data_IF_623555175430
#
_entry.id   IF_623555175430
#
_cell.length_a   1.000
_cell.length_b   1.000
_cell.length_c   1.000
_cell.angle_alpha   90.00
_cell.angle_beta   90.00
_cell.angle_gamma   90.00
#
_symmetry.space_group_name_H-M   'P 1'
#
loop_
_entity.id
_entity.type
_entity.pdbx_description
1 polymer ?
#
# COMPACT_ATOMS: atom_id res chain seq x y z
N UNK A 1 10.64 -7.21 27.91
CA UNK A 1 9.21 -7.34 26.71
C UNK A 1 10.59 -8.63 26.43
N UNK A 2 9.94 -9.12 25.36
CA UNK A 2 10.78 -10.19 24.50
C UNK A 2 11.71 -9.80 23.43
N UNK A 3 13.57 -10.32 23.38
CA UNK A 3 13.97 -9.71 22.71
C UNK A 3 13.77 -9.71 21.23
N UNK A 4 13.14 -9.39 20.18
CA UNK A 4 12.59 -9.21 18.87
C UNK A 4 14.05 -9.25 17.82
N UNK A 5 14.21 -10.49 17.01
CA UNK A 5 15.27 -10.07 16.16
C UNK A 5 14.73 -8.75 15.02
N UNK A 6 15.97 -8.22 14.65
CA UNK A 6 16.11 -6.94 13.93
C UNK A 6 15.01 -7.18 12.66
N UNK A 7 14.36 -5.85 12.52
CA UNK A 7 13.10 -6.16 11.04
C UNK A 7 13.34 -4.25 10.04
N UNK A 8 13.50 -4.52 9.13
CA UNK A 8 13.22 -3.66 7.65
C UNK A 8 12.22 -3.51 7.54
N UNK A 9 11.38 -2.06 7.28
CA UNK A 9 10.35 -1.83 6.55
C UNK A 9 10.78 -0.92 5.55
N UNK A 10 10.33 -1.01 4.43
CA UNK A 10 10.88 -0.04 3.47
C UNK A 10 9.12 0.43 2.67
N UNK A 11 9.23 1.72 2.60
CA UNK A 11 8.27 2.38 1.64
C UNK A 11 8.51 3.04 0.74
N UNK A 12 8.45 2.49 -0.15
CA UNK A 12 8.36 3.30 -1.86
C UNK A 12 8.02 4.85 -1.35
N UNK A 13 8.37 6.43 -1.39
CA UNK A 13 7.66 7.38 -1.89
C UNK A 13 7.76 8.13 -3.22
N UNK A 14 7.04 8.24 -3.46
CA UNK A 14 6.91 8.85 -4.72
C UNK A 14 5.26 10.27 -4.79
N UNK A 15 5.92 11.15 -5.74
CA UNK A 15 4.95 12.77 -6.01
C UNK A 15 3.58 12.09 -6.05
N UNK A 16 2.55 12.66 -5.08
CA UNK A 16 1.11 12.17 -4.98
C UNK A 16 0.54 11.20 -4.21
N UNK A 17 1.88 10.47 -3.64
CA UNK A 17 1.20 9.70 -2.72
C UNK A 17 0.18 10.07 -1.41
N UNK A 18 -0.58 9.14 -1.40
CA UNK A 18 -2.03 9.33 -0.51
C UNK A 18 -0.53 9.33 0.96
N UNK A 19 -0.36 10.41 1.93
CA UNK A 19 0.03 10.28 2.67
C UNK A 19 -0.52 8.99 4.22
N UNK A 20 -1.29 9.45 4.41
CA UNK A 20 -1.77 8.27 5.77
C UNK A 20 -1.98 6.71 5.13
N UNK A 21 -1.64 6.34 3.69
CA UNK A 21 -1.19 5.04 3.24
C UNK A 21 -0.08 4.61 3.73
N UNK A 22 0.82 5.27 3.79
CA UNK A 22 2.26 5.49 4.43
C UNK A 22 1.93 5.64 6.02
N UNK A 23 1.55 6.38 6.75
CA UNK A 23 1.82 7.37 7.80
C UNK A 23 0.91 6.35 8.67
N UNK A 24 0.02 5.96 8.51
CA UNK A 24 -0.74 4.61 9.30
C UNK A 24 0.27 4.01 9.35
N UNK A 25 0.45 3.28 8.47
CA UNK A 25 0.99 1.41 8.56
C UNK A 25 2.62 1.70 9.47
N UNK A 26 3.16 2.83 8.93
CA UNK A 26 4.38 2.92 9.32
C UNK A 26 4.30 3.49 11.10
N UNK A 27 3.44 3.87 11.53
CA UNK A 27 3.18 4.40 12.82
C UNK A 27 2.81 2.91 13.54
N UNK A 28 1.66 2.03 13.17
CA UNK A 28 1.61 0.64 13.72
C UNK A 28 3.07 0.06 13.58
N UNK A 29 3.30 0.05 12.21
CA UNK A 29 4.61 -1.37 12.28
C UNK A 29 5.93 -0.90 13.06
N UNK A 30 6.16 0.48 13.16
CA UNK A 30 7.38 0.67 13.93
C UNK A 30 7.49 -0.14 15.38
N UNK A 31 6.21 -0.52 15.86
CA UNK A 31 6.14 -1.13 17.02
C UNK A 31 5.90 -2.78 17.27
N UNK A 32 6.73 -2.83 15.50
CA UNK A 32 6.68 -4.64 16.02
C UNK A 32 7.87 -4.76 16.53
N UNK A 33 8.64 -4.20 17.13
CA UNK A 33 9.62 -4.68 18.13
C UNK A 33 10.96 -4.96 17.01
N UNK A 34 12.00 -3.71 17.77
CA UNK A 34 13.01 -3.95 17.31
C UNK A 34 12.99 -3.53 15.30
N UNK A 35 12.05 -2.88 14.68
CA UNK A 35 12.08 -1.91 13.59
C UNK A 35 12.64 -1.29 13.20
N UNK A 36 13.05 -0.88 12.01
CA UNK A 36 13.19 0.41 11.24
C UNK A 36 12.54 0.68 9.96
N UNK A 37 12.04 1.45 10.09
CA UNK A 37 10.93 1.76 9.04
C UNK A 37 12.01 2.88 8.27
N UNK A 38 11.91 2.78 6.74
CA UNK A 38 12.63 3.42 5.99
C UNK A 38 11.45 4.14 4.57
N UNK A 39 11.53 5.24 4.73
CA UNK A 39 11.23 6.25 3.68
C UNK A 39 11.75 6.56 2.43
N UNK A 40 11.64 5.25 1.13
CA UNK A 40 12.57 5.27 0.35
C UNK A 40 12.39 6.15 -0.81
N UNK A 41 13.20 7.14 -1.14
CA UNK A 41 12.73 7.80 -2.32
C UNK A 41 13.51 7.34 -3.87
N UNK A 42 13.50 8.36 -4.88
CA UNK A 42 14.43 8.11 -6.16
C UNK A 42 15.13 8.82 -5.52
N UNK A 43 15.35 9.92 -4.80
CA UNK A 43 16.91 10.74 -4.31
C UNK A 43 16.32 11.37 -2.98
N UNK A 44 16.88 12.40 -1.95
CA UNK A 44 16.74 12.61 -0.62
C UNK A 44 16.03 13.94 -1.16
N UNK A 45 15.45 14.59 -2.11
CA UNK A 45 14.85 15.43 -2.43
C UNK A 45 13.63 15.25 -1.38
N UNK A 46 12.45 16.46 -0.93
CA UNK A 46 11.39 16.38 -0.45
C UNK A 46 9.85 15.83 -2.02
N UNK A 47 9.13 15.22 -0.82
CA UNK A 47 7.86 14.30 -2.42
C UNK A 47 7.08 15.06 -2.03
N UNK A 48 6.22 15.51 -2.54
CA UNK A 48 4.99 16.24 -2.34
C UNK A 48 3.86 15.18 -2.62
N UNK A 49 3.03 15.00 -1.10
CA UNK A 49 1.72 14.59 -1.41
C UNK A 49 0.36 14.93 -1.98
N UNK A 50 -0.44 14.05 -2.09
CA UNK A 50 -1.96 14.39 -2.13
C UNK A 50 -2.70 15.59 -0.82
N UNK A 51 -2.42 15.78 0.23
CA UNK A 51 -2.33 16.38 1.41
C UNK A 51 -1.66 17.75 1.52
N UNK A 52 -0.83 17.96 0.77
CA UNK A 52 -0.48 19.37 0.47
C UNK A 52 1.23 19.51 1.30
N UNK A 53 1.52 18.76 2.29
CA UNK A 53 2.74 18.87 2.36
C UNK A 53 3.41 17.58 2.23
N UNK A 54 5.12 17.82 2.39
CA UNK A 54 5.85 16.55 1.75
C UNK A 54 6.46 15.74 2.58
N UNK A 55 6.70 14.81 2.31
CA UNK A 55 7.47 13.88 3.01
C UNK A 55 8.85 13.74 2.30
N UNK A 56 9.89 13.45 4.09
CA UNK A 56 11.16 13.71 3.57
C UNK A 56 11.57 12.02 3.62
N UNK A 57 12.60 11.32 2.50
CA UNK A 57 13.05 10.23 2.77
C UNK A 57 14.37 10.11 3.77
N UNK A 58 13.75 9.13 4.12
CA UNK A 58 15.10 8.35 5.14
C UNK A 58 16.43 7.93 4.23
N UNK A 59 15.93 7.33 2.88
CA UNK A 59 17.15 6.41 2.23
C UNK A 59 16.64 6.79 0.78
N UNK A 60 17.28 6.22 0.19
CA UNK A 60 17.05 6.30 -1.32
C UNK A 60 16.90 4.90 -2.10
N UNK A 61 16.40 4.92 -3.26
CA UNK A 61 16.66 3.41 -4.19
C UNK A 61 17.71 3.36 -4.45
N UNK A 62 19.44 3.93 -4.11
CA UNK A 62 20.38 3.65 -4.76
C UNK A 62 21.24 2.82 -3.11
N UNK A 63 20.71 2.97 -2.04
CA UNK A 63 21.15 2.85 -0.81
C UNK A 63 20.79 2.12 -0.16
N UNK A 64 19.19 1.64 0.03
CA UNK A 64 18.08 0.30 -0.07
C UNK A 64 18.13 -0.23 -0.79
N UNK A 65 18.84 -1.44 -0.89
CA UNK A 65 18.59 -2.37 -1.75
C UNK A 65 17.50 -3.76 -1.24
N UNK A 66 17.55 -4.00 -0.04
CA UNK A 66 16.40 -5.16 0.70
C UNK A 66 15.73 -4.76 1.57
N UNK A 67 14.93 -5.62 2.13
CA UNK A 67 14.09 -5.16 3.31
C UNK A 67 13.51 -6.45 3.44
N UNK A 68 13.58 -6.49 4.98
CA UNK A 68 12.21 -7.87 5.32
C UNK A 68 10.89 -7.56 5.02
N UNK A 69 10.54 -6.22 4.96
CA UNK A 69 9.01 -6.00 4.58
C UNK A 69 8.81 -4.82 3.84
N UNK A 70 7.82 -5.23 2.61
CA UNK A 70 8.56 -3.91 1.19
C UNK A 70 6.59 -3.66 1.75
N UNK A 71 6.41 -2.17 1.68
CA UNK A 71 5.18 -1.73 1.60
C UNK A 71 4.33 -0.98 1.02
N UNK A 72 3.93 -1.21 -0.05
CA UNK A 72 3.97 -0.19 -1.14
C UNK A 72 2.30 0.70 -0.43
N UNK A 73 2.54 1.76 -0.58
CA UNK A 73 1.49 3.05 -0.41
C UNK A 73 0.77 3.38 -1.54
N UNK A 74 -0.16 4.02 -1.69
CA UNK A 74 -1.12 4.28 -2.53
C UNK A 74 -1.37 5.59 -2.98
N UNK A 75 -2.28 6.40 -3.70
CA UNK A 75 -2.21 7.70 -4.26
C UNK A 75 -2.34 7.77 -5.01
N UNK A 76 -3.40 9.36 -5.50
CA UNK A 76 -3.54 9.30 -7.27
C UNK A 76 -1.99 9.22 -8.17
N UNK A 77 -0.61 9.44 -7.56
CA UNK A 77 0.45 9.48 -8.17
C UNK A 77 0.41 7.88 -8.37
N UNK A 78 -0.35 6.67 -7.98
CA UNK A 78 0.27 5.13 -8.63
C UNK A 78 0.73 5.14 -10.22
N UNK A 79 -0.16 5.95 -10.91
CA UNK A 79 -0.04 5.74 -12.17
C UNK A 79 1.01 5.75 -12.70
N UNK A 80 1.72 6.73 -12.32
CA UNK A 80 2.95 7.52 -12.72
C UNK A 80 4.37 6.82 -11.63
N UNK A 81 4.01 6.15 -10.74
CA UNK A 81 4.47 5.01 -10.04
C UNK A 81 5.06 3.59 -10.85
N UNK A 82 3.56 3.23 -11.53
CA UNK A 82 3.94 2.60 -12.58
C UNK A 82 4.60 2.50 -13.78
N UNK A 83 4.34 3.60 -14.34
CA UNK A 83 4.83 4.27 -15.54
C UNK A 83 6.69 4.51 -15.28
N UNK A 84 7.24 5.04 -14.07
CA UNK A 84 8.54 4.80 -13.47
C UNK A 84 9.15 4.17 -13.32
N UNK A 85 10.19 3.80 -14.48
CA UNK A 85 11.03 2.16 -14.67
C UNK A 85 11.72 1.90 -13.83
N UNK A 86 12.47 3.25 -12.86
CA UNK A 86 13.18 3.18 -11.60
C UNK A 86 12.87 2.36 -10.60
N UNK A 87 11.57 3.20 -10.16
CA UNK A 87 10.33 2.60 -9.16
C UNK A 87 10.00 1.17 -9.37
N UNK A 88 9.36 0.92 -10.20
CA UNK A 88 9.10 -0.32 -10.64
C UNK A 88 10.22 -1.48 -10.59
N UNK A 89 11.26 -1.29 -10.95
CA UNK A 89 12.86 -2.13 -10.43
C UNK A 89 13.24 -1.86 -9.20
N UNK A 90 12.87 -1.07 -8.67
CA UNK A 90 13.29 -1.20 -7.31
C UNK A 90 12.65 -1.55 -6.41
N UNK A 91 10.82 -1.39 -6.93
CA UNK A 91 9.97 -2.25 -5.95
C UNK A 91 9.85 -3.97 -6.37
N UNK A 92 9.97 -4.39 -7.13
CA UNK A 92 10.57 -5.78 -7.95
C UNK A 92 11.73 -6.55 -6.99
N UNK A 93 12.86 -5.52 -7.06
CA UNK A 93 14.04 -6.43 -6.66
C UNK A 93 13.68 -6.32 -5.50
N UNK A 94 13.37 -5.73 -4.44
CA UNK A 94 13.11 -5.66 -2.84
C UNK A 94 12.21 -6.32 -2.78
N UNK A 95 10.73 -5.93 -3.30
CA UNK A 95 9.99 -7.25 -3.34
C UNK A 95 10.06 -8.72 -3.10
N UNK A 96 10.61 -9.19 -4.00
CA UNK A 96 11.03 -10.51 -5.10
C UNK A 96 12.40 -11.45 -3.57
N UNK A 97 13.28 -10.05 -2.64
CA UNK A 97 13.44 -10.72 -1.36
C UNK A 97 13.65 -10.17 -0.33
N UNK A 98 11.99 -9.80 -0.76
CA UNK A 98 11.67 -9.15 1.25
C UNK A 98 10.41 -10.76 1.88
N UNK A 99 10.61 -10.81 2.72
CA UNK A 99 9.75 -12.16 3.93
C UNK A 99 8.41 -11.43 3.46
N UNK A 100 7.79 -10.43 3.69
CA UNK A 100 6.84 -9.61 3.29
C UNK A 100 6.22 -8.50 2.19
N UNK A 101 5.71 -8.97 1.28
CA UNK A 101 5.46 -8.27 0.33
C UNK A 101 4.02 -7.46 0.40
N UNK A 102 3.81 -6.20 0.77
CA UNK A 102 2.61 -5.82 1.30
C UNK A 102 2.13 -4.59 0.95
N UNK A 103 0.91 -3.85 0.85
CA UNK A 103 0.48 -2.91 0.11
C UNK A 103 -0.78 -1.91 1.15
N UNK A 104 -1.15 -0.61 0.64
CA UNK A 104 -1.99 0.19 1.19
C UNK A 104 -3.03 0.68 -0.12
N UNK A 105 -4.19 0.45 -0.34
CA UNK A 105 -4.96 1.63 -1.05
C UNK A 105 -4.39 0.40 -2.32
N UNK A 106 -4.09 1.89 -3.34
CA UNK A 106 -4.01 1.34 -4.91
C UNK A 106 -2.51 1.30 -4.82
N UNK A 107 -1.75 1.12 -3.95
CA UNK A 107 -0.07 0.65 -3.86
C UNK A 107 -0.17 -0.80 -4.17
N UNK A 108 -1.44 -1.37 -4.22
CA UNK A 108 -1.22 -2.77 -4.36
C UNK A 108 -1.35 -3.44 -6.21
N UNK A 109 -1.81 -2.51 -6.94
CA UNK A 109 -1.37 -1.58 -8.40
C UNK A 109 0.20 -1.59 -8.38
N UNK A 110 0.89 -1.08 -8.03
CA UNK A 110 2.10 -0.95 -8.52
C UNK A 110 2.68 -2.25 -8.14
N UNK A 111 2.66 -2.85 -6.91
CA UNK A 111 2.88 -4.19 -6.72
C UNK A 111 2.20 -5.24 -7.59
N UNK A 112 1.19 -4.71 -7.98
CA UNK A 112 0.72 -5.70 -9.60
C UNK A 112 1.64 -5.22 -10.75
N UNK A 113 1.96 -4.01 -11.11
CA UNK A 113 3.10 -3.82 -12.55
C UNK A 113 4.47 -4.13 -12.15
N UNK A 114 4.45 -4.70 -10.87
CA UNK A 114 5.87 -4.89 -10.20
C UNK A 114 5.91 -6.51 -10.68
N UNK A 115 5.22 -7.28 -11.01
CA UNK A 115 4.74 -8.88 -11.11
C UNK A 115 4.67 -9.14 -9.85
N UNK A 116 4.65 -8.60 -8.47
CA UNK A 116 4.73 -9.21 -7.03
C UNK A 116 3.27 -10.01 -7.18
N UNK A 117 2.68 -9.96 -7.22
CA UNK A 117 0.50 -10.12 -6.74
C UNK A 117 0.13 -11.36 -8.46
N UNK A 118 1.06 -11.65 -9.53
CA UNK A 118 0.76 -12.57 -10.09
C UNK A 118 0.19 -13.84 -9.06
N UNK A 119 -0.89 -14.68 -9.62
CA UNK A 119 -1.76 -16.04 -8.81
C UNK A 119 -1.56 -15.37 -7.47
N UNK A 120 -1.76 -14.78 -7.15
CA UNK A 120 -2.38 -14.02 -5.68
C UNK A 120 -3.16 -13.64 -5.23
N UNK A 121 -4.05 -13.99 -4.26
CA UNK A 121 -5.40 -13.29 -3.99
C UNK A 121 -4.75 -11.81 -3.48
N UNK A 122 -5.64 -10.51 -3.41
CA UNK A 122 -5.60 -9.65 -3.34
C UNK A 122 -6.51 -8.67 -3.05
N UNK A 123 -6.60 -7.59 -2.22
CA UNK A 123 -7.55 -6.23 -2.43
C UNK A 123 -6.75 -4.61 -2.66
N UNK A 124 -7.35 -3.55 -3.17
CA UNK A 124 -6.68 -2.11 -2.83
C UNK A 124 -8.18 -1.37 -2.45
N UNK A 125 -7.89 -0.36 -2.87
CA UNK A 125 -8.79 1.07 -3.29
C UNK A 125 -9.94 -0.10 -3.42
N UNK A 126 -10.89 0.24 -3.40
CA UNK A 126 -12.86 -0.43 -3.76
C UNK A 126 -12.44 0.48 -5.43
N UNK A 127 -12.45 1.90 -5.48
CA UNK A 127 -13.12 1.91 -6.73
C UNK A 127 -11.31 1.60 -8.11
N UNK A 128 -10.48 0.74 -7.25
CA UNK A 128 -9.64 0.79 -8.56
C UNK A 128 -9.24 -1.44 -8.54
N UNK A 129 -10.93 -1.95 -7.43
CA UNK A 129 -10.65 -3.37 -7.49
C UNK A 129 -10.70 -4.56 -8.02
N UNK A 130 -10.99 -4.01 -9.19
CA UNK A 130 -11.08 -4.90 -10.56
C UNK A 130 -9.77 -4.85 -11.62
N UNK A 131 -9.50 -3.95 -10.87
CA UNK A 131 -7.90 -3.75 -11.89
C UNK A 131 -6.72 -4.42 -11.50
N UNK A 132 -6.89 -4.87 -10.44
CA UNK A 132 -5.87 -5.85 -9.95
C UNK A 132 -5.98 -6.99 -10.77
N UNK A 133 -6.95 -7.90 -11.37
CA UNK A 133 -6.67 -8.30 -12.57
C UNK A 133 -6.41 -8.46 -13.40
N UNK A 134 -5.95 -7.45 -13.95
CA UNK A 134 -4.90 -7.18 -15.21
C UNK A 134 -3.43 -7.08 -15.21
N UNK A 135 -3.41 -7.53 -13.81
CA UNK A 135 -1.89 -8.06 -13.25
C UNK A 135 -1.93 -9.30 -13.04
N UNK A 136 -2.99 -10.02 -13.51
CA UNK A 136 -3.08 -11.44 -12.93
C UNK A 136 -3.00 -12.02 -11.45
N UNK A 137 -3.73 -10.70 -10.52
CA UNK A 137 -4.53 -11.14 -9.40
C UNK A 137 -5.59 -11.88 -9.45
N UNK A 138 -5.67 -12.41 -7.94
CA UNK A 138 -7.36 -12.21 -7.95
C UNK A 138 -8.00 -11.91 -7.00
N UNK A 139 -8.68 -10.49 -7.43
CA UNK A 139 -9.48 -9.54 -6.81
C UNK A 139 -10.02 -10.50 -5.39
N UNK A 140 -10.49 -9.76 -4.50
CA UNK A 140 -10.89 -10.17 -2.82
C UNK A 140 -11.41 -9.12 -2.10
N UNK A 141 -12.78 -8.32 -1.99
CA UNK A 141 -13.34 -7.33 -1.65
C UNK A 141 -13.37 -7.65 -0.07
N UNK A 142 -12.35 -7.47 0.67
CA UNK A 142 -11.83 -7.26 1.96
C UNK A 142 -11.15 -6.40 2.58
N UNK A 143 -11.50 -5.74 3.74
CA UNK A 143 -10.82 -4.84 4.26
C UNK A 143 -9.14 -5.34 4.12
N UNK A 144 -8.91 -6.58 4.37
CA UNK A 144 -7.33 -6.86 4.44
C UNK A 144 -7.24 -8.17 4.20
N UNK A 145 -6.64 -8.53 3.14
CA UNK A 145 -6.16 -10.18 2.32
C UNK A 145 -4.70 -10.11 2.52
N UNK A 146 -4.56 -11.44 3.33
CA UNK A 146 -3.61 -12.67 3.68
C UNK A 146 -3.81 -13.70 2.44
N UNK A 147 -2.18 -13.96 1.65
CA UNK A 147 -2.43 -15.03 1.15
C UNK A 147 -1.14 -15.32 0.70
N UNK A 148 -0.70 -16.16 1.62
CA UNK A 148 0.96 -16.54 1.99
C UNK A 148 1.71 -15.33 2.49
N UNK A 149 2.60 -14.87 2.32
CA UNK A 149 3.30 -13.76 2.46
C UNK A 149 3.08 -12.15 1.72
N UNK A 150 1.66 -12.55 0.96
CA UNK A 150 1.41 -11.08 0.43
C UNK A 150 0.24 -10.74 1.41
N UNK A 151 0.09 -9.11 1.91
CA UNK A 151 -0.67 -8.88 2.70
C UNK A 151 -1.25 -7.78 2.19
N UNK A 152 -2.57 -7.31 1.75
CA UNK A 152 -2.78 -6.25 0.97
C UNK A 152 -3.57 -5.55 1.91
N UNK A 153 -4.08 -4.07 1.97
CA UNK A 153 -4.81 -3.37 2.45
C UNK A 153 -6.07 -2.51 1.85
N UNK A 154 -6.83 -2.74 2.00
CA UNK A 154 -8.12 -2.09 1.47
C UNK A 154 -7.63 0.11 1.10
N UNK A 155 -8.64 0.70 1.24
CA UNK A 155 -8.85 2.33 1.11
C UNK A 155 -7.92 2.70 2.42
N UNK A 156 -7.15 3.55 1.98
CA UNK A 156 -6.39 4.75 2.77
C UNK A 156 -6.63 3.92 4.35
N UNK A 157 -7.37 4.56 4.89
CA UNK A 157 -7.62 4.32 6.55
C UNK A 157 -7.09 2.49 6.76
N UNK A 158 -7.69 1.56 6.12
CA UNK A 158 -7.48 0.30 6.54
C UNK A 158 -5.29 -0.17 6.30
N UNK A 159 -5.04 0.89 6.20
CA UNK A 159 -3.37 0.52 6.61
C UNK A 159 -2.92 0.31 8.38
N UNK A 160 -4.07 1.12 9.30
CA UNK A 160 -4.20 0.61 10.57
C UNK A 160 -4.67 -0.88 10.78
N UNK A 161 -5.34 -1.29 10.46
CA UNK A 161 -5.92 -2.97 10.61
C UNK A 161 -4.82 -3.70 9.55
N UNK A 162 -4.42 -3.50 8.61
CA UNK A 162 -3.31 -3.71 7.94
C UNK A 162 -1.97 -4.50 8.52
N UNK A 163 -1.74 -2.95 9.67
CA UNK A 163 -0.83 -3.26 10.07
C UNK A 163 -0.64 -3.93 11.16
N UNK A 164 -1.89 -4.45 12.24
CA UNK A 164 -2.14 -4.49 13.69
C UNK A 164 -1.92 -5.99 12.76
N UNK A 165 -2.50 -6.32 11.17
CA UNK A 165 -3.07 -7.75 11.16
C UNK A 165 -1.37 -8.33 10.94
N UNK A 166 -0.58 -7.29 10.32
CA UNK A 166 0.58 -8.20 9.63
C UNK A 166 2.05 -8.44 11.36
N UNK A 167 1.46 -7.20 11.65
CA UNK A 167 2.03 -8.04 13.42
C UNK A 167 1.47 -9.29 13.75
N UNK A 168 0.41 -9.58 13.89
CA UNK A 168 -0.15 -10.49 14.36
C UNK A 168 0.52 -11.68 13.37
N UNK A 169 0.85 -11.53 12.18
CA UNK A 169 1.61 -12.67 10.83
C UNK A 169 2.83 -12.84 11.97
N UNK A 170 3.30 -11.69 11.84
CA UNK A 170 4.74 -11.60 12.51
C UNK A 170 5.05 -12.00 13.81
N UNK A 171 4.66 -11.30 14.65
CA UNK A 171 4.98 -11.75 16.17
C UNK A 171 3.87 -12.22 17.29
N UNK A 172 2.91 -12.38 16.38
CA UNK A 172 1.66 -13.05 17.15
C UNK A 172 0.51 -12.14 17.53
N UNK A 173 -0.34 -13.03 18.01
CA UNK A 173 -1.91 -12.14 17.91
C UNK A 173 -1.85 -10.93 19.72
N UNK A 174 -0.71 -11.74 20.09
CA UNK A 174 -0.70 -11.17 21.63
C UNK A 174 0.30 -9.89 21.95
N UNK A 175 1.15 -9.92 20.61
CA UNK A 175 1.82 -8.46 20.49
C UNK A 175 1.36 -7.46 19.35
N UNK A 176 0.07 -8.03 18.95
CA UNK A 176 -0.72 -7.14 17.90
C UNK A 176 -1.94 -5.98 18.55
N UNK A 177 -2.37 -6.78 19.64
CA UNK A 177 -3.43 -6.51 20.99
C UNK A 177 -2.75 -5.44 21.30
N UNK A 178 -1.71 -5.81 22.33
CA UNK A 178 -0.72 -4.80 22.86
C UNK A 178 -0.28 -3.25 21.73
N UNK A 179 -0.21 -3.34 21.34
CA UNK A 179 0.27 -2.32 20.13
C UNK A 179 -1.11 -2.08 19.33
N UNK A 180 -2.27 -2.64 19.43
CA UNK A 180 -3.54 -1.93 19.70
C UNK A 180 -3.87 -0.92 20.34
N UNK A 181 -3.94 -1.66 21.54
CA UNK A 181 -3.90 -0.88 22.69
C UNK A 181 -2.83 0.56 22.85
N UNK A 182 -1.75 0.12 22.66
CA UNK A 182 -0.53 1.37 23.09
C UNK A 182 -0.74 2.80 21.96
N UNK A 183 -2.42 2.33 20.54
CA UNK A 183 -2.12 3.60 19.92
C UNK A 183 -3.60 3.81 20.39
N UNK A 184 -4.15 3.32 20.91
CA UNK A 184 -6.13 3.57 21.61
C UNK A 184 -6.77 3.20 20.32
N UNK A 185 -6.29 2.21 19.14
CA UNK A 185 -7.03 2.44 17.79
C UNK A 185 -8.37 1.00 18.31
N UNK A 186 -9.66 2.12 18.76
CA UNK A 186 -10.95 1.42 18.84
C UNK A 186 -11.82 3.15 18.21
N UNK A 187 -11.66 2.26 17.10
CA UNK A 187 -12.43 3.13 15.94
C UNK A 187 -14.12 3.06 16.20
N UNK A 188 -14.84 4.62 16.55
CA UNK A 188 -16.06 4.55 16.21
C UNK A 188 -16.37 5.39 15.11
N UNK A 189 -17.06 4.82 13.97
CA UNK A 189 -17.87 6.08 13.00
C UNK A 189 -18.76 6.60 13.02
N UNK A 190 -18.08 8.49 13.16
CA UNK A 190 -19.40 8.80 13.28
C UNK A 190 -20.27 8.97 11.55
N UNK A 191 -20.34 8.34 10.86
CA UNK A 191 -21.20 7.99 9.49
C UNK A 191 -21.04 6.99 9.17
N UNK A 192 -21.95 5.89 8.61
CA UNK A 192 -21.93 4.89 8.00
C UNK A 192 -21.72 4.71 6.11
N UNK A 193 -20.91 5.62 5.61
CA UNK A 193 -20.89 6.15 4.49
C UNK A 193 -19.27 5.62 3.82
N UNK A 194 -18.42 5.04 4.30
CA UNK A 194 -16.89 4.36 3.81
C UNK A 194 -16.90 3.29 3.12
N UNK A 195 -18.11 2.82 2.76
CA UNK A 195 -18.19 1.48 2.09
C UNK A 195 -19.23 1.98 0.75
N UNK A 196 -18.78 1.74 -0.62
CA UNK A 196 -19.70 2.28 -1.69
C UNK A 196 -20.95 1.53 -1.35
N UNK A 197 -21.31 0.07 -1.28
CA UNK A 197 -22.62 -0.52 -0.82
C UNK A 197 -23.25 -0.06 -0.02
N UNK A 198 -22.85 1.42 0.79
CA UNK A 198 -23.53 1.87 1.92
C UNK A 198 -23.73 3.18 1.82
N UNK A 199 -22.66 3.53 0.98
CA UNK A 199 -23.04 5.85 0.56
C UNK A 199 -24.53 5.67 -0.49
N UNK A 200 -24.69 6.88 -0.40
CA UNK A 200 -25.87 7.51 -0.55
C UNK A 200 -25.60 7.63 -2.01
N UNK A 201 -26.66 7.42 -3.38
CA UNK A 201 -25.67 7.81 -4.87
C UNK A 201 -25.59 9.09 -4.59
N UNK A 202 -25.92 10.47 -4.04
CA UNK A 202 -25.38 11.54 -4.41
C UNK A 202 -23.65 11.75 -4.33
N UNK A 203 -23.55 10.94 -2.92
CA UNK A 203 -22.18 10.99 -2.53
C UNK A 203 -21.08 10.24 -3.32
N UNK A 204 -21.97 8.88 -3.78
CA UNK A 204 -20.99 8.19 -4.84
C UNK A 204 -20.88 8.85 -5.98
N UNK A 205 -21.92 9.68 -6.81
CA UNK A 205 -21.61 10.17 -7.73
C UNK A 205 -20.58 11.78 -7.48
N UNK A 206 -20.48 12.55 -6.53
CA UNK A 206 -19.35 13.00 -6.48
C UNK A 206 -18.13 13.01 -5.88
N UNK A 207 -18.18 11.04 -5.69
CA UNK A 207 -16.44 10.83 -5.45
C UNK A 207 -16.35 10.38 -7.02
N UNK A 208 -17.19 9.89 -7.71
CA UNK A 208 -17.34 9.68 -8.89
C UNK A 208 -16.05 10.78 -9.92
N UNK A 209 -16.93 11.85 -10.09
CA UNK A 209 -16.92 13.06 -10.63
C UNK A 209 -15.26 13.96 -10.07
N UNK A 210 -14.82 13.31 -8.61
CA UNK A 210 -14.00 13.83 -8.05
C UNK A 210 -12.61 13.21 -9.03
N UNK A 211 -12.65 11.52 -9.20
CA UNK A 211 -11.79 10.52 -9.45
C UNK A 211 -11.18 10.96 -10.96
N UNK A 212 -12.41 11.40 -11.32
CA UNK A 212 -12.31 11.14 -12.95
C UNK A 212 -12.11 12.38 -13.49
N UNK A 213 -12.20 13.77 -12.62
CA UNK A 213 -11.21 15.09 -12.66
C UNK A 213 -9.62 14.92 -12.54
N UNK A 214 -9.73 14.04 -11.19
CA UNK A 214 -7.98 13.67 -11.05
C UNK A 214 -7.45 13.49 -12.46
N UNK A 215 -7.54 12.13 -12.71
CA UNK A 215 -7.03 11.02 -13.91
C UNK A 215 -8.39 10.51 -14.71
N UNK A 216 -8.70 11.70 -15.88
CA UNK A 216 -9.37 11.06 -16.52
C UNK A 216 -8.41 9.79 -17.78
N UNK A 217 -9.29 8.82 -17.77
CA UNK A 217 -8.76 7.24 -18.45
C UNK A 217 -8.01 6.67 -17.43
N UNK A 218 -7.85 7.21 -16.40
CA UNK A 218 -6.83 6.22 -15.43
C UNK A 218 -7.14 4.61 -15.75
N UNK A 219 -7.99 3.85 -15.89
CA UNK A 219 -8.35 2.66 -16.24
C UNK A 219 -7.93 2.15 -16.98
N UNK A 220 -8.17 2.97 -18.07
CA UNK A 220 -7.60 2.67 -19.75
C UNK A 220 -6.23 2.58 -19.69
N UNK A 221 -5.40 3.60 -18.78
CA UNK A 221 -4.15 3.73 -18.55
C UNK A 221 -3.55 2.94 -17.73
N UNK A 222 -3.72 2.10 -16.81
CA UNK A 222 -3.79 0.97 -15.78
C UNK A 222 -3.55 -0.46 -16.77
N UNK A 223 -4.58 -0.60 -17.53
CA UNK A 223 -4.76 -1.42 -18.99
C UNK A 223 -4.07 -1.21 -19.56
N UNK A 224 -3.31 -0.66 -20.48
CA UNK A 224 -2.27 0.28 -21.18
C UNK A 224 -1.14 -0.67 -20.39
N UNK A 225 -0.79 -0.07 -19.30
CA UNK A 225 0.32 -0.20 -18.93
C UNK A 225 0.36 -1.73 -18.48
N UNK A 226 -0.46 -2.76 -18.21
CA UNK A 226 -0.50 -3.88 -17.70
C UNK A 226 -0.57 -4.91 -18.93
N UNK A 227 -0.84 -4.25 -20.14
CA UNK A 227 -0.25 -5.03 -21.16
C UNK A 227 1.21 -4.93 -21.94
N UNK A 228 1.66 -3.10 -21.26
CA UNK A 228 2.66 -3.41 -21.70
C UNK A 228 4.08 -4.34 -21.27
N UNK A 229 3.21 -4.37 -19.51
CA UNK A 229 4.45 -4.73 -18.76
C UNK A 229 3.81 -6.17 -18.76
N UNK A 230 3.43 -6.94 -19.86
CA UNK A 230 2.52 -8.46 -20.12
C UNK A 230 4.20 -9.20 -19.85
N UNK A 231 4.42 -9.89 -18.64
CA UNK A 231 4.85 -10.80 -18.28
C UNK A 231 4.16 -12.05 -19.16
N UNK A 232 5.52 -12.39 -19.61
CA UNK A 232 5.07 -13.62 -20.68
C UNK A 232 4.65 -14.60 -19.80
N UNK A 233 4.03 -15.55 -19.96
CA UNK A 233 3.07 -16.65 -19.54
C UNK A 233 4.01 -17.62 -19.61
#
# INVERSE_FOLDING_TARGET
MPEFSPISIAFPIFPNITQLDLTGPAQVLSRLGNATVHLVGRTMDPVPTDSGFPLHPTTTFADLTTADILCAPGGFGTVDAMQDGATLDWVRRVGEGADWVTSVCTGALVLGAAGLLKGYRATTHWASHEQLAFFGATPVKERVVVDRNRVTGGGVTSGIDFGLRLISEIRGEAHAKFVQLSVEYDPQLPFDSGDPAKADPETLERYWALVNKAGPGRVETVRAIAKRLVFDA
#
